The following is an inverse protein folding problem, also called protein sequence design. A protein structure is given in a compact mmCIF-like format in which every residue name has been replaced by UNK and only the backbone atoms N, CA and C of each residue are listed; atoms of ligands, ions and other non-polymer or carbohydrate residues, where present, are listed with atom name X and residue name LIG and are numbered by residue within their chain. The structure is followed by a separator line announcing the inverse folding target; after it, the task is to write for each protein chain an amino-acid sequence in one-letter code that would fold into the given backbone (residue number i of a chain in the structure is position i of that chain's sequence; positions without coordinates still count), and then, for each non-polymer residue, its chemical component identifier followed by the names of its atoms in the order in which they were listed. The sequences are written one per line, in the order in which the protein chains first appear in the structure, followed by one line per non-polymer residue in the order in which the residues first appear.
data_IF_933526589494
#
_entry.id   IF_933526589494
#
_cell.length_a   1.000
_cell.length_b   1.000
_cell.length_c   1.000
_cell.angle_alpha   90.00
_cell.angle_beta   90.00
_cell.angle_gamma   90.00
#
_symmetry.space_group_name_H-M   'P 1'
#
loop_
_entity.id
_entity.type
_entity.pdbx_description
1 polymer ?
#
# COMPACT_ATOMS: atom_id res chain seq x y z
N UNK A 1 46.80 -26.59 0.02
CA UNK A 1 46.38 -26.71 -1.31
C UNK A 1 44.91 -27.55 -2.03
N UNK A 2 43.94 -26.67 -1.83
CA UNK A 2 43.60 -25.46 -2.74
C UNK A 2 42.19 -24.98 -2.61
N UNK A 3 42.54 -23.56 -2.97
CA UNK A 3 40.92 -22.68 -3.13
C UNK A 3 39.38 -23.16 -2.64
N UNK A 4 38.84 -22.13 -1.87
CA UNK A 4 38.78 -20.25 -2.19
C UNK A 4 37.52 -20.55 -3.00
N UNK A 5 36.37 -19.88 -1.78
CA UNK A 5 34.86 -19.02 -2.14
C UNK A 5 34.85 -17.91 -1.66
N UNK A 6 35.51 -16.91 -1.58
CA UNK A 6 34.77 -15.86 -0.28
C UNK A 6 34.58 -14.80 -1.72
N UNK A 7 33.38 -14.98 -1.83
CA UNK A 7 32.34 -14.18 -2.36
C UNK A 7 32.77 -12.68 -1.37
N UNK A 8 33.42 -11.77 -1.25
CA UNK A 8 33.46 -10.55 -1.22
C UNK A 8 32.69 -9.79 -2.12
N UNK A 9 31.46 -9.58 -1.42
CA UNK A 9 30.24 -8.74 -2.46
C UNK A 9 31.15 -7.32 -2.38
N UNK A 10 31.15 -6.46 -2.71
CA UNK A 10 31.23 -4.49 -2.80
C UNK A 10 30.30 -4.21 -1.70
N UNK A 11 30.92 -4.03 -1.05
CA UNK A 11 29.99 -3.24 0.34
C UNK A 11 29.84 -1.80 -0.67
N UNK A 12 28.74 -1.49 -1.40
CA UNK A 12 28.47 -0.77 -2.30
C UNK A 12 27.63 0.50 -1.99
N UNK A 13 27.84 0.63 -0.49
CA UNK A 13 27.37 1.25 0.45
C UNK A 13 25.98 1.57 0.25
N UNK A 14 24.76 0.29 -0.26
CA UNK A 14 23.57 0.60 -0.12
C UNK A 14 23.22 -0.04 0.75
N UNK A 15 21.88 0.31 0.82
CA UNK A 15 20.66 -0.09 2.37
C UNK A 15 20.21 -1.17 1.70
N UNK A 16 19.86 -1.93 2.22
CA UNK A 16 18.78 -3.59 1.64
C UNK A 16 17.46 -2.60 2.26
N UNK A 17 16.70 -2.85 1.11
CA UNK A 17 15.03 -2.67 1.52
C UNK A 17 14.04 -3.93 1.52
N UNK A 18 13.36 -4.55 1.90
CA UNK A 18 12.77 -5.17 1.83
C UNK A 18 11.14 -5.05 1.53
N UNK A 19 10.26 -4.75 0.38
CA UNK A 19 9.42 -4.73 0.38
C UNK A 19 8.21 -5.74 0.05
N UNK A 20 7.37 -6.08 1.33
CA UNK A 20 6.11 -6.74 1.04
C UNK A 20 5.01 -6.72 -0.13
N UNK A 21 4.28 -7.25 -0.82
CA UNK A 21 3.39 -7.05 -1.70
C UNK A 21 2.40 -8.05 -1.49
N UNK A 22 0.84 -7.58 -1.56
CA UNK A 22 -0.09 -8.66 -1.64
C UNK A 22 0.05 -10.32 -0.58
N UNK A 23 0.20 -9.67 0.68
CA UNK A 23 0.65 -11.15 1.85
C UNK A 23 1.16 -11.23 2.24
N UNK A 24 2.18 -12.03 1.04
CA UNK A 24 3.82 -12.88 1.49
C UNK A 24 4.67 -12.18 0.54
N UNK A 25 4.16 -11.96 -1.11
CA UNK A 25 5.61 -11.75 -2.20
C UNK A 25 6.11 -10.45 -1.56
N UNK A 26 7.68 -11.10 -1.87
CA UNK A 26 8.79 -9.93 -1.65
C UNK A 26 9.12 -9.51 -2.51
N UNK A 27 9.75 -8.06 -2.53
CA UNK A 27 10.96 -7.39 -3.51
C UNK A 27 11.79 -7.11 -2.55
N UNK A 28 13.47 -7.24 -3.02
CA UNK A 28 14.51 -6.94 -2.60
C UNK A 28 14.51 -5.41 -3.27
N UNK A 29 15.07 -4.47 -2.58
CA UNK A 29 15.72 -3.62 -3.48
C UNK A 29 17.24 -2.77 -2.63
N UNK A 30 17.92 -2.95 -3.50
CA UNK A 30 19.49 -2.05 -2.91
C UNK A 30 19.04 -0.72 -3.30
N UNK A 31 18.80 -0.03 -2.00
CA UNK A 31 18.49 1.70 -2.08
C UNK A 31 19.87 2.68 -1.51
N UNK A 32 20.39 3.66 -2.22
CA UNK A 32 21.41 4.33 -1.81
C UNK A 32 20.45 5.14 -0.93
N UNK A 33 21.78 5.24 0.65
CA UNK A 33 21.37 5.70 2.21
C UNK A 33 20.52 7.08 1.62
N UNK A 34 19.31 7.69 2.44
CA UNK A 34 18.48 8.64 2.75
C UNK A 34 17.78 9.14 1.32
N UNK A 35 17.55 8.13 0.45
CA UNK A 35 16.43 8.09 -0.44
C UNK A 35 15.22 8.00 0.52
N UNK A 36 14.50 8.89 -0.09
CA UNK A 36 13.29 9.18 0.15
C UNK A 36 12.52 7.57 0.05
N UNK A 37 11.43 7.55 0.97
CA UNK A 37 11.24 5.56 0.68
C UNK A 37 9.82 5.80 -0.51
N UNK A 38 8.60 7.00 -0.35
CA UNK A 38 7.91 7.01 -1.50
C UNK A 38 8.97 7.02 -3.11
N UNK A 39 9.74 7.77 -2.85
CA UNK A 39 10.67 8.01 -4.31
C UNK A 39 11.07 6.44 -4.82
N UNK A 40 11.93 5.54 -4.00
CA UNK A 40 12.31 4.53 -4.22
C UNK A 40 11.04 3.40 -4.73
N UNK A 41 9.87 3.26 -4.16
CA UNK A 41 8.49 2.20 -4.60
C UNK A 41 8.41 3.17 -5.62
N UNK A 42 7.61 4.47 -5.89
CA UNK A 42 7.64 4.81 -7.28
C UNK A 42 8.81 4.47 -8.09
N UNK A 43 9.53 4.52 -8.49
CA UNK A 43 10.77 4.02 -9.01
C UNK A 43 11.38 2.74 -9.10
N UNK A 44 10.77 1.76 -8.25
CA UNK A 44 10.34 0.52 -9.07
C UNK A 44 9.15 0.17 -8.96
N UNK A 45 8.25 0.95 -9.37
CA UNK A 45 6.85 -0.03 -9.94
C UNK A 45 6.00 -0.24 -8.91
N UNK A 46 6.49 0.15 -7.32
CA UNK A 46 5.58 -0.36 -6.41
C UNK A 46 4.45 0.60 -5.68
N UNK A 47 4.12 0.97 -6.26
CA UNK A 47 3.07 2.28 -5.53
C UNK A 47 2.54 2.12 -4.18
N UNK A 48 2.92 3.27 -3.61
CA UNK A 48 1.69 2.98 -2.29
C UNK A 48 0.59 3.63 -2.31
N UNK A 49 0.23 3.90 -3.56
CA UNK A 49 -0.92 4.95 -4.12
C UNK A 49 -2.34 3.69 -4.33
N UNK A 50 -3.22 3.80 -3.92
CA UNK A 50 -4.69 3.55 -4.65
C UNK A 50 -4.12 3.99 -6.34
N UNK A 51 -5.07 3.55 -7.08
CA UNK A 51 -5.45 4.07 -8.30
C UNK A 51 -5.89 5.39 -8.45
N UNK A 52 -6.67 5.27 -7.89
CA UNK A 52 -7.49 7.25 -7.64
C UNK A 52 -6.39 8.29 -6.87
N UNK A 53 -5.53 7.70 -6.18
CA UNK A 53 -4.92 8.52 -4.96
C UNK A 53 -3.09 8.88 -5.69
N UNK A 54 -2.89 7.93 -6.67
CA UNK A 54 -1.81 8.15 -7.90
C UNK A 54 -1.88 9.26 -8.80
N UNK A 55 -3.13 10.12 -9.03
CA UNK A 55 -3.55 11.50 -9.42
C UNK A 55 -3.60 12.48 -8.32
N UNK A 56 -4.30 12.15 -6.83
CA UNK A 56 -4.47 12.35 -6.45
C UNK A 56 -3.92 12.78 -4.80
N UNK A 57 -2.81 13.26 -4.64
CA UNK A 57 -2.37 13.28 -3.51
C UNK A 57 -1.28 15.04 -3.67
N UNK A 58 -0.72 14.67 -2.48
CA UNK A 58 0.04 15.96 -2.21
C UNK A 58 1.39 15.97 -2.28
N UNK A 59 1.86 14.90 -3.44
CA UNK A 59 3.11 15.05 -3.95
C UNK A 59 4.25 14.53 -3.15
N UNK A 60 4.14 14.61 -1.61
CA UNK A 60 5.02 13.89 -0.81
C UNK A 60 5.18 15.29 0.19
N UNK A 61 4.41 16.18 0.40
CA UNK A 61 4.12 17.05 1.12
C UNK A 61 3.75 16.43 2.91
N UNK A 62 3.33 15.09 3.14
CA UNK A 62 2.93 14.64 3.85
C UNK A 62 1.36 15.20 4.65
N UNK A 63 0.73 15.62 3.87
CA UNK A 63 -0.49 16.39 4.22
C UNK A 63 -1.88 15.12 4.01
N UNK A 64 -1.42 14.50 3.00
CA UNK A 64 -2.86 13.95 2.40
C UNK A 64 -2.78 12.26 2.66
N UNK A 65 -1.92 11.60 3.81
CA UNK A 65 -2.13 10.41 4.14
C UNK A 65 -1.81 8.96 3.24
N UNK A 66 -2.09 9.49 2.03
CA UNK A 66 -2.32 9.05 1.14
C UNK A 66 -1.21 7.51 0.30
N UNK A 67 0.18 7.90 1.18
CA UNK A 67 1.36 7.05 0.89
C UNK A 67 1.56 6.70 1.99
N UNK A 68 0.62 5.86 2.87
CA UNK A 68 0.80 5.06 3.76
C UNK A 68 1.42 3.83 3.72
N UNK A 69 2.56 3.45 4.18
CA UNK A 69 2.75 2.29 4.48
C UNK A 69 3.48 1.41 5.84
N UNK A 70 3.28 0.10 6.02
CA UNK A 70 3.26 -0.35 7.67
C UNK A 70 4.94 -1.15 7.12
N UNK A 71 5.28 -0.28 8.52
CA UNK A 71 6.72 -0.59 8.37
C UNK A 71 6.94 -1.55 9.47
N UNK A 72 7.33 -2.72 8.93
CA UNK A 72 7.80 -3.77 9.35
C UNK A 72 8.88 -3.90 10.77
N UNK A 73 9.70 -3.43 9.97
CA UNK A 73 11.38 -3.51 10.60
C UNK A 73 11.58 -2.43 9.77
N UNK A 74 12.42 -1.30 11.05
CA UNK A 74 13.01 -0.09 10.26
C UNK A 74 13.29 0.48 11.47
N UNK A 75 13.99 2.05 11.49
CA UNK A 75 14.28 2.83 11.87
C UNK A 75 13.38 3.06 13.02
N UNK A 76 13.43 3.88 14.58
CA UNK A 76 12.98 4.27 15.30
C UNK A 76 11.62 5.72 15.17
N UNK A 77 10.98 5.98 16.02
CA UNK A 77 9.82 6.58 15.38
C UNK A 77 10.28 8.23 16.22
N UNK A 78 10.72 8.81 15.22
CA UNK A 78 10.73 10.12 15.77
C UNK A 78 10.04 11.71 15.37
N UNK A 79 8.97 10.81 14.24
CA UNK A 79 8.11 12.02 14.06
C UNK A 79 6.73 11.66 14.55
N UNK A 80 6.13 12.82 14.97
CA UNK A 80 4.35 12.50 15.55
C UNK A 80 3.48 12.29 15.56
N UNK A 81 3.59 12.06 14.19
CA UNK A 81 2.82 10.84 13.33
C UNK A 81 3.01 8.85 13.69
N UNK A 82 3.89 9.03 13.85
CA UNK A 82 4.76 7.61 14.57
C UNK A 82 4.62 7.50 15.29
N UNK A 83 4.21 8.12 16.11
CA UNK A 83 3.45 8.07 17.75
C UNK A 83 2.22 7.03 17.54
N UNK A 84 1.41 7.96 16.67
CA UNK A 84 0.26 7.33 16.28
C UNK A 84 0.03 5.94 15.45
N UNK A 85 0.73 6.04 14.70
CA UNK A 85 1.37 4.65 14.17
C UNK A 85 1.78 3.63 15.38
N UNK A 86 2.35 3.80 15.99
CA UNK A 86 2.83 2.94 17.15
C UNK A 86 1.87 2.44 18.09
N UNK A 87 0.55 3.02 18.30
CA UNK A 87 0.21 3.12 19.42
C UNK A 87 -1.25 2.21 19.04
N UNK A 88 -1.44 2.70 17.60
CA UNK A 88 -2.52 2.14 17.01
C UNK A 88 -3.03 1.67 15.85
N UNK A 89 -1.36 1.09 14.91
CA UNK A 89 -0.93 0.42 14.01
C UNK A 89 -1.44 0.94 12.74
N UNK A 90 -1.45 2.75 12.60
CA UNK A 90 -1.74 3.43 11.38
C UNK A 90 -0.57 3.14 10.60
N UNK A 91 -0.69 3.13 9.17
CA UNK A 91 0.26 3.30 8.00
C UNK A 91 1.42 5.01 8.46
N UNK A 92 2.72 4.31 8.16
CA UNK A 92 3.51 5.76 8.44
C UNK A 92 3.29 6.01 6.93
N UNK A 93 4.02 7.60 6.95
CA UNK A 93 3.66 8.10 5.40
C UNK A 93 5.36 8.32 4.98
N UNK A 94 5.04 6.95 3.92
CA UNK A 94 6.02 6.97 3.06
C UNK A 94 7.40 8.31 2.46
N UNK A 95 6.45 8.90 2.21
CA UNK A 95 7.02 10.34 1.75
C UNK A 95 7.17 11.12 2.90
N UNK A 96 7.97 10.30 4.21
CA UNK A 96 8.54 11.40 5.61
C UNK A 96 9.31 10.51 5.95
N UNK A 97 9.50 9.29 5.47
CA UNK A 97 10.90 8.11 5.58
C UNK A 97 12.10 8.30 4.57
N UNK A 98 13.23 8.19 5.51
CA UNK A 98 14.27 8.33 4.58
C UNK A 98 14.68 7.03 4.79
N UNK A 99 15.16 6.13 4.11
CA UNK A 99 15.45 4.71 3.62
C UNK A 99 17.04 5.06 4.22
N UNK A 100 17.70 4.78 5.44
CA UNK A 100 19.37 4.85 5.82
C UNK A 100 19.91 3.70 6.61
N UNK A 101 19.14 3.16 6.41
CA UNK A 101 19.43 1.71 6.94
C UNK A 101 18.43 0.38 6.72
N UNK A 102 18.61 -0.97 6.87
CA UNK A 102 17.66 -1.70 6.82
C UNK A 102 16.25 -2.09 6.71
N UNK A 103 15.54 -1.72 6.12
CA UNK A 103 13.93 -2.30 6.51
C UNK A 103 13.33 -2.64 5.32
N UNK A 104 11.96 -3.32 6.29
CA UNK A 104 11.32 -4.12 5.77
C UNK A 104 9.88 -3.75 6.08
N UNK A 105 9.04 -3.19 4.93
CA UNK A 105 7.98 -2.52 5.33
C UNK A 105 6.95 -3.24 4.04
N UNK A 106 5.91 -2.79 4.41
CA UNK A 106 4.23 -3.72 3.39
C UNK A 106 3.28 -2.78 2.83
N UNK A 107 3.17 -3.18 1.59
CA UNK A 107 2.28 -1.97 0.98
C UNK A 107 0.94 -2.46 1.52
N UNK A 108 0.22 -1.37 1.97
CA UNK A 108 -1.40 -1.58 2.35
C UNK A 108 -2.15 -1.94 1.37
N UNK A 109 -2.83 -3.41 1.00
CA UNK A 109 -3.59 -3.71 -0.08
C UNK A 109 -4.55 -3.03 0.26
N UNK A 110 -4.99 -1.56 -0.70
CA UNK A 110 -5.97 -0.74 -0.83
C UNK A 110 -7.03 -1.49 -2.07
N UNK A 111 -7.28 -2.99 -1.67
CA UNK A 111 -8.65 -3.09 -2.06
C UNK A 111 -9.79 -2.06 -1.40
N UNK A 112 -10.39 -1.63 -2.40
CA UNK A 112 -11.30 -0.50 -2.36
C UNK A 112 -11.89 -1.43 -1.32
N UNK A 113 -11.99 -0.20 -0.37
CA UNK A 113 -13.11 -0.44 1.28
C UNK A 113 -14.63 0.66 -0.05
N UNK A 114 -15.60 -0.27 -0.24
CA UNK A 114 -16.81 -0.46 -1.10
C UNK A 114 -16.58 -0.13 -2.52
N UNK A 115 -16.19 -1.28 -3.17
CA UNK A 115 -16.10 -1.93 -4.53
C UNK A 115 -17.45 -1.97 -4.67
N UNK A 116 -18.29 -0.91 -5.59
CA UNK A 116 -19.80 -1.01 -6.05
C UNK A 116 -20.36 -1.59 -7.43
N UNK A 117 -20.26 -2.57 -6.93
CA UNK A 117 -20.95 -3.25 -8.02
C UNK A 117 -21.53 -2.89 -9.24
N UNK A 118 -20.80 -2.45 -10.31
CA UNK A 118 -21.51 -2.67 -11.13
C UNK A 118 -20.79 -3.62 -12.39
N UNK A 119 -21.90 -4.39 -13.36
CA UNK A 119 -23.22 -4.17 -13.74
C UNK A 119 -24.03 -5.74 -13.81
N UNK A 120 -25.08 -5.87 -13.74
CA UNK A 120 -25.75 -6.51 -15.13
C UNK A 120 -25.54 -7.97 -15.26
N UNK A 121 -26.37 -9.22 -14.76
CA UNK A 121 -27.94 -9.23 -15.28
C UNK A 121 -28.39 -10.32 -14.51
N UNK A 122 -29.31 -10.02 -13.78
CA UNK A 122 -30.08 -10.82 -12.58
C UNK A 122 -30.85 -10.32 -11.56
N UNK A 123 -31.95 -9.19 -12.76
CA UNK A 123 -32.55 -8.55 -11.65
C UNK A 123 -33.93 -8.06 -12.86
N UNK A 124 -33.93 -9.09 -13.68
CA UNK A 124 -35.53 -8.51 -14.50
C UNK A 124 -36.24 -9.96 -14.50
N UNK A 125 -36.47 -10.79 -13.39
CA UNK A 125 -37.52 -11.59 -13.51
C UNK A 125 -38.01 -11.48 -11.64
N UNK A 126 -38.22 -10.92 -11.16
CA UNK A 126 -39.12 -10.74 -9.97
C UNK A 126 -39.71 -8.91 -9.87
N UNK A 127 -39.66 -8.45 -10.93
CA UNK A 127 -40.11 -6.86 -11.10
C UNK A 127 -42.13 -7.27 -11.99
N UNK A 128 -42.01 -8.41 -12.60
CA UNK A 128 -43.46 -8.71 -13.03
C UNK A 128 -44.26 -8.95 -12.11
N UNK A 129 -43.82 -10.12 -10.99
CA UNK A 129 -44.47 -10.49 -10.22
C UNK A 129 -44.80 -9.16 -9.24
N UNK A 130 -44.24 -8.12 -8.69
CA UNK A 130 -44.76 -6.89 -8.00
C UNK A 130 -45.88 -6.31 -8.58
N UNK A 131 -45.79 -6.14 -9.33
CA UNK A 131 -46.56 -5.16 -10.28
C UNK A 131 -48.58 -6.02 -10.14
N UNK A 132 -48.70 -7.08 -10.07
CA UNK A 132 -49.88 -7.72 -10.23
C UNK A 132 -50.44 -7.62 -8.97
N UNK A 133 -50.00 -7.66 -7.65
CA UNK A 133 -50.03 -7.86 -6.42
C UNK A 133 -50.71 -6.40 -6.41
N UNK A 134 -50.07 -5.35 -6.83
CA UNK A 134 -50.46 -3.71 -6.07
C UNK A 134 -51.76 -3.40 -7.21
N UNK A 135 -52.25 -3.64 -8.02
CA UNK A 135 -53.27 -3.56 -8.71
C UNK A 135 -54.80 -4.66 -8.34
N UNK A 136 -54.51 -5.19 -7.68
CA UNK A 136 -55.57 -6.23 -6.95
C UNK A 136 -55.82 -5.66 -5.59
N UNK A 137 -55.07 -4.55 -4.75
CA UNK A 137 -55.42 -4.34 -3.66
C UNK A 137 -56.02 -2.96 -2.96
N UNK A 138 -56.30 -2.31 -4.42
CA UNK A 138 -56.10 -0.71 -4.49
C UNK A 138 -57.97 -0.64 -4.89
N UNK A 139 -58.09 -1.60 -5.33
CA UNK A 139 -59.66 -1.95 -5.87
C UNK A 139 -61.43 -2.07 -4.67
N UNK A 140 -60.85 -2.23 -3.33
CA UNK A 140 -62.02 -2.48 -2.68
C UNK A 140 -62.54 -1.64 -2.14
#
# INVERSE_FOLDING_TARGET
MTEGDATGGKDDGLVPLVVVVDGDDRVELDVEPGRNLRRVLLDAGLSPYAPATRRLNCGGRGLCATCGVRVREGPPTDHWHDRLADRFGYPRLSCQIAVDRPMTVALVAKRVWGGRRSSSEEDAETADTANANAESANRE
#
